data_IF_742040350982
#
_entry.id   IF_742040350982
#
_cell.length_a   1.000
_cell.length_b   1.000
_cell.length_c   1.000
_cell.angle_alpha   90.00
_cell.angle_beta   90.00
_cell.angle_gamma   90.00
#
_symmetry.space_group_name_H-M   'P 1'
#
loop_
_entity.id
_entity.type
_entity.pdbx_description
1 polymer ?
#
# COMPACT_ATOMS: atom_id res chain seq x y z
N UNK A 1 5.36 8.16 13.24
CA UNK A 1 5.90 8.08 11.59
C UNK A 1 6.63 7.86 11.11
N UNK A 2 7.54 6.84 10.71
CA UNK A 2 9.29 6.83 10.09
C UNK A 2 9.60 6.94 8.95
N UNK A 3 10.25 7.29 8.60
CA UNK A 3 11.26 7.40 7.10
C UNK A 3 12.08 5.96 7.07
N UNK A 4 12.23 5.40 5.94
CA UNK A 4 13.10 4.23 5.97
C UNK A 4 14.65 4.85 5.84
N UNK A 5 15.49 3.81 7.45
CA UNK A 5 16.70 3.65 7.18
C UNK A 5 17.30 3.27 6.32
N UNK A 6 18.72 4.11 6.22
CA UNK A 6 19.53 3.71 4.67
C UNK A 6 20.21 2.37 5.03
N UNK A 7 19.80 1.60 5.85
CA UNK A 7 20.93 0.34 6.55
C UNK A 7 19.61 -0.58 6.04
N UNK A 8 18.66 -0.01 6.04
CA UNK A 8 17.29 -1.20 5.56
C UNK A 8 17.25 -1.79 3.89
N UNK A 9 17.83 -2.96 4.03
CA UNK A 9 18.02 -3.58 2.54
C UNK A 9 16.94 -4.51 2.13
N UNK A 10 15.76 -4.00 1.41
CA UNK A 10 14.70 -5.20 1.01
C UNK A 10 15.37 -6.57 0.06
N UNK A 11 14.45 -7.64 -0.35
CA UNK A 11 15.27 -8.16 -0.79
C UNK A 11 14.08 -8.50 -2.16
N UNK A 12 14.24 -8.72 -3.31
CA UNK A 12 13.02 -9.27 -4.31
C UNK A 12 12.65 -10.35 -4.43
N UNK A 13 11.44 -10.98 -4.64
CA UNK A 13 11.29 -12.09 -5.29
C UNK A 13 11.89 -12.90 -5.46
N UNK A 14 12.32 -14.07 -4.41
CA UNK A 14 13.34 -15.42 -4.84
C UNK A 14 14.40 -14.84 -4.57
N UNK A 15 14.85 -13.62 -4.11
CA UNK A 15 16.51 -13.13 -3.81
C UNK A 15 16.38 -13.41 -1.84
N UNK A 16 17.94 -14.41 -1.84
CA UNK A 16 17.72 -14.40 -0.49
C UNK A 16 19.51 -13.86 -0.08
N UNK A 17 19.36 -13.83 1.40
CA UNK A 17 20.95 -12.85 1.63
C UNK A 17 21.65 -14.40 2.73
N UNK A 18 22.91 -14.25 2.46
CA UNK A 18 23.54 -15.54 3.22
C UNK A 18 23.78 -14.69 4.77
N UNK A 19 22.99 -15.02 5.82
CA UNK A 19 23.19 -15.43 6.61
C UNK A 19 21.56 -14.95 7.47
N UNK A 20 20.55 -14.45 6.49
CA UNK A 20 19.16 -14.28 6.72
C UNK A 20 18.56 -15.14 6.55
N UNK A 21 17.36 -15.96 7.53
CA UNK A 21 16.70 -17.03 7.35
C UNK A 21 15.67 -16.27 5.78
N UNK A 22 15.71 -17.15 4.79
CA UNK A 22 14.50 -17.14 4.05
C UNK A 22 13.41 -16.56 3.94
N UNK A 23 12.89 -16.71 5.54
CA UNK A 23 11.34 -16.21 5.72
C UNK A 23 11.58 -14.21 5.89
N UNK A 24 12.97 -13.93 5.90
CA UNK A 24 12.48 -12.39 6.04
C UNK A 24 12.92 -12.10 4.53
N UNK A 25 12.24 -10.88 4.33
CA UNK A 25 12.13 -10.42 3.26
C UNK A 25 12.73 -9.07 3.04
N UNK A 26 13.58 -8.77 3.94
CA UNK A 26 14.51 -7.31 4.15
C UNK A 26 15.37 -7.61 5.69
N UNK A 27 16.35 -7.16 5.68
CA UNK A 27 17.31 -7.10 6.88
C UNK A 27 18.12 -5.92 6.71
N UNK A 28 19.13 -5.73 7.57
CA UNK A 28 20.19 -4.75 8.12
C UNK A 28 21.48 -5.63 7.51
N UNK A 29 22.04 -4.43 6.52
CA UNK A 29 23.67 -4.78 6.54
C UNK A 29 24.08 -4.17 7.12
N UNK A 30 25.46 -5.61 7.44
CA UNK A 30 26.32 -5.36 8.73
C UNK A 30 27.98 -5.54 7.65
N UNK A 31 28.69 -5.16 8.60
CA UNK A 31 30.07 -5.53 7.99
C UNK A 31 30.46 -6.55 7.55
N UNK A 32 30.17 -8.22 8.39
CA UNK A 32 30.22 -9.21 8.36
C UNK A 32 28.66 -10.08 7.35
N UNK A 33 27.74 -9.29 6.95
CA UNK A 33 26.83 -9.85 6.36
C UNK A 33 25.54 -8.84 6.78
N UNK A 34 24.06 -9.76 6.54
CA UNK A 34 22.82 -9.64 6.76
C UNK A 34 22.62 -10.11 7.83
N UNK A 35 21.76 -9.27 8.63
CA UNK A 35 21.48 -9.73 10.25
C UNK A 35 19.28 -9.41 10.29
N UNK A 36 18.37 -9.99 10.58
CA UNK A 36 17.29 -9.61 10.52
C UNK A 36 17.29 -7.63 11.35
N UNK A 37 16.19 -7.26 10.83
CA UNK A 37 15.77 -5.95 11.31
C UNK A 37 15.02 -6.26 12.42
N UNK A 38 15.28 -4.93 13.57
CA UNK A 38 15.03 -5.22 14.60
C UNK A 38 12.73 -5.44 14.15
N UNK A 39 12.14 -6.02 15.19
CA UNK A 39 10.72 -5.54 15.20
C UNK A 39 9.85 -4.57 15.64
N UNK A 40 8.56 -4.64 15.18
CA UNK A 40 7.62 -3.57 15.49
C UNK A 40 8.14 -3.17 17.09
N UNK A 41 8.00 -4.02 18.14
CA UNK A 41 8.02 -3.56 19.60
C UNK A 41 9.50 -3.10 19.69
N UNK A 42 10.38 -3.37 19.31
CA UNK A 42 12.01 -3.35 19.72
C UNK A 42 12.19 -2.03 18.86
N UNK A 43 11.60 -1.61 17.65
CA UNK A 43 11.35 -0.06 16.93
C UNK A 43 10.72 0.82 17.65
N UNK A 44 9.66 0.52 18.17
CA UNK A 44 9.20 1.42 19.33
C UNK A 44 9.73 1.82 20.47
N UNK A 45 10.43 0.87 20.84
CA UNK A 45 10.90 0.86 21.76
C UNK A 45 12.67 1.42 21.93
N UNK A 46 12.85 2.18 20.39
CA UNK A 46 13.96 2.90 20.03
C UNK A 46 14.98 2.11 19.47
N UNK A 47 15.10 0.77 18.89
CA UNK A 47 15.98 0.38 18.20
C UNK A 47 16.69 0.52 17.11
N UNK A 48 15.74 2.00 17.01
CA UNK A 48 16.97 2.29 15.64
C UNK A 48 17.39 3.33 15.93
N UNK A 49 17.74 4.13 17.35
CA UNK A 49 18.47 5.10 17.56
C UNK A 49 18.83 6.47 16.82
N UNK A 50 20.20 6.43 16.43
CA UNK A 50 20.16 7.86 15.65
C UNK A 50 19.66 7.68 14.41
N UNK A 51 19.34 6.42 13.66
CA UNK A 51 19.12 6.32 12.47
C UNK A 51 16.94 6.21 12.42
N UNK A 52 16.68 6.65 13.83
CA UNK A 52 15.23 7.20 13.31
C UNK A 52 14.99 8.49 13.06
N UNK A 53 14.27 8.51 12.16
CA UNK A 53 14.24 9.70 10.93
C UNK A 53 12.67 9.65 10.97
N UNK A 54 11.73 10.48 12.17
CA UNK A 54 10.43 11.01 12.38
C UNK A 54 9.80 11.79 11.23
N UNK A 55 9.06 11.52 9.90
CA UNK A 55 8.16 12.23 8.83
C UNK A 55 7.18 12.75 9.51
N UNK A 56 6.14 12.30 10.31
CA UNK A 56 4.91 12.84 11.22
C UNK A 56 5.03 12.30 12.30
N UNK A 57 3.95 13.31 13.27
CA UNK A 57 3.40 12.46 14.58
C UNK A 57 1.74 12.22 13.92
N UNK A 58 1.21 11.32 14.30
CA UNK A 58 0.13 10.72 14.42
C UNK A 58 -0.57 10.88 15.53
N UNK A 59 -1.64 11.53 15.65
CA UNK A 59 -2.23 11.70 17.24
C UNK A 59 -2.88 10.00 17.75
N UNK A 60 -3.29 9.52 16.53
CA UNK A 60 -3.95 8.07 17.67
C UNK A 60 -2.99 6.78 16.80
N UNK A 61 -2.22 5.96 17.50
CA UNK A 61 -1.31 4.90 17.20
C UNK A 61 -2.28 3.58 16.75
N UNK A 62 -3.64 4.00 16.86
CA UNK A 62 -4.37 2.85 15.93
C UNK A 62 -4.56 3.28 14.51
N UNK A 63 -4.53 4.79 14.08
CA UNK A 63 -4.33 5.15 12.81
C UNK A 63 -3.06 5.00 12.41
N UNK A 64 -1.96 5.17 13.13
CA UNK A 64 -0.68 5.06 12.52
C UNK A 64 -0.59 3.40 12.36
N UNK A 65 -1.21 2.53 13.07
CA UNK A 65 -0.84 0.65 11.97
C UNK A 65 -1.94 0.53 11.78
N UNK A 66 -3.05 0.96 11.40
CA UNK A 66 -3.81 1.19 10.06
C UNK A 66 -3.23 1.81 8.71
N UNK A 67 -2.49 2.65 9.16
CA UNK A 67 -1.90 3.02 7.65
C UNK A 67 -1.04 1.70 7.48
N UNK A 68 0.05 1.70 8.54
CA UNK A 68 0.95 0.69 8.09
C UNK A 68 0.33 -0.65 7.47
N UNK A 69 -0.59 -1.28 7.84
CA UNK A 69 -1.26 -2.10 7.08
C UNK A 69 -1.59 -2.03 6.00
N UNK A 70 -2.21 -0.71 5.84
CA UNK A 70 -2.95 -0.39 4.25
C UNK A 70 -1.55 -0.33 3.38
N UNK A 71 -0.15 0.38 3.88
CA UNK A 71 0.85 0.89 2.92
C UNK A 71 1.11 1.98 2.39
N UNK A 72 -0.22 2.97 2.23
CA UNK A 72 -0.26 4.30 2.00
C UNK A 72 -1.57 4.87 3.03
N UNK A 73 -1.60 5.83 2.51
CA UNK A 73 -2.48 6.99 2.51
C UNK A 73 -2.52 8.22 2.63
N UNK A 74 -3.77 9.14 3.39
CA UNK A 74 -3.34 10.72 3.45
C UNK A 74 -3.54 11.35 4.77
N UNK A 75 -2.64 12.08 5.02
CA UNK A 75 -2.48 13.04 6.48
C UNK A 75 -3.25 14.42 6.37
N UNK A 76 -3.84 14.90 7.08
CA UNK A 76 -4.28 16.14 6.70
C UNK A 76 -3.27 17.41 8.50
N UNK A 77 -2.78 17.85 7.88
CA UNK A 77 -1.92 18.92 8.73
C UNK A 77 -2.67 19.57 9.75
N UNK A 78 -2.22 19.83 10.82
CA UNK A 78 -3.08 21.13 11.31
C UNK A 78 -3.21 22.69 10.67
N UNK A 79 -2.46 22.63 9.55
CA UNK A 79 -2.65 24.09 9.08
C UNK A 79 -3.71 23.49 7.56
N UNK A 80 -4.45 22.12 7.87
CA UNK A 80 -5.15 22.04 6.36
C UNK A 80 -4.59 21.51 5.40
N UNK A 81 -3.25 21.46 5.38
CA UNK A 81 -2.84 20.96 3.71
C UNK A 81 -2.69 19.12 3.63
N UNK A 82 -2.68 18.95 2.89
CA UNK A 82 -2.47 17.46 2.79
C UNK A 82 -1.82 16.43 2.36
N UNK A 83 -0.98 15.54 3.10
CA UNK A 83 0.60 15.06 3.10
C UNK A 83 -0.25 13.46 2.43
N UNK A 84 0.12 12.80 1.22
CA UNK A 84 0.04 11.64 0.56
C UNK A 84 1.65 10.97 1.61
N UNK A 85 1.36 9.49 2.33
CA UNK A 85 2.34 8.70 2.75
C UNK A 85 2.15 7.97 1.82
N UNK A 86 3.51 7.34 1.92
CA UNK A 86 3.48 6.34 0.74
C UNK A 86 4.67 5.00 0.83
N UNK A 87 4.21 3.87 0.98
CA UNK A 87 4.82 2.39 1.31
C UNK A 87 6.65 3.23 0.71
N UNK A 88 7.40 3.16 1.89
CA UNK A 88 9.03 3.09 1.29
C UNK A 88 9.96 1.67 1.89
N UNK A 89 9.47 0.90 2.20
CA UNK A 89 10.09 -0.27 3.10
C UNK A 89 9.47 -0.94 3.96
N UNK A 90 9.75 -2.04 3.99
CA UNK A 90 9.49 -2.91 5.56
C UNK A 90 10.57 -3.48 6.12
N UNK A 91 10.88 -3.67 7.54
CA UNK A 91 11.71 -4.38 7.72
C UNK A 91 11.93 -6.03 8.13
N UNK A 92 11.01 -6.25 6.92
CA UNK A 92 11.42 -7.59 6.55
C UNK A 92 10.47 -9.21 7.82
N UNK A 93 10.20 -8.61 8.73
CA UNK A 93 9.22 -9.45 9.78
C UNK A 93 8.12 -9.45 9.08
N UNK A 94 7.30 -11.23 9.48
CA UNK A 94 6.42 -11.63 9.38
C UNK A 94 5.32 -10.68 9.74
N UNK A 95 4.40 -10.81 9.20
CA UNK A 95 3.30 -10.16 9.42
C UNK A 95 2.13 -11.01 10.24
N UNK A 96 1.52 -10.26 11.80
CA UNK A 96 0.67 -10.59 12.22
C UNK A 96 -0.81 -10.14 12.41
N UNK A 97 -1.65 -11.14 12.34
CA UNK A 97 -2.90 -10.52 11.48
C UNK A 97 -3.99 -9.80 13.49
N UNK A 98 -3.59 -8.55 13.57
CA UNK A 98 -4.69 -8.19 14.37
C UNK A 98 -5.77 -8.46 15.22
N UNK A 99 -6.78 -8.69 13.79
CA UNK A 99 -8.36 -8.76 13.49
C UNK A 99 -8.04 -10.05 14.21
N UNK A 100 -7.35 -10.87 13.99
CA UNK A 100 -7.11 -12.90 14.38
C UNK A 100 -6.99 -12.76 16.08
N UNK A 101 -6.09 -12.24 16.02
CA UNK A 101 -5.46 -12.08 17.76
C UNK A 101 -6.60 -11.52 18.60
N UNK A 102 -7.39 -10.46 18.23
CA UNK A 102 -8.33 -10.11 18.95
C UNK A 102 -9.40 -10.98 19.01
N UNK A 103 -10.02 -11.48 17.71
CA UNK A 103 -10.79 -12.67 18.07
C UNK A 103 -9.80 -14.12 19.11
N UNK A 104 -8.85 -14.41 18.74
CA UNK A 104 -8.54 -15.74 18.85
C UNK A 104 -8.05 -15.65 21.12
N UNK A 105 -8.17 -13.71 21.25
CA UNK A 105 -8.52 -13.48 23.10
C UNK A 105 -9.63 -13.51 22.93
N UNK A 106 -10.30 -13.76 22.39
CA UNK A 106 -12.24 -13.61 22.94
C UNK A 106 -12.92 -12.40 23.14
N UNK A 107 -12.17 -11.40 22.22
CA UNK A 107 -12.23 -9.92 22.73
C UNK A 107 -13.61 -9.51 21.81
N UNK A 108 -13.64 -9.90 20.52
CA UNK A 108 -14.70 -9.79 19.67
C UNK A 108 -14.97 -11.27 19.40
N UNK A 109 -16.13 -11.42 18.51
CA UNK A 109 -16.94 -12.18 17.37
C UNK A 109 -16.20 -12.22 16.15
N UNK A 110 -15.61 -13.54 15.31
CA UNK A 110 -15.32 -13.39 13.84
C UNK A 110 -16.37 -12.79 13.22
N UNK A 111 -17.56 -13.39 13.27
CA UNK A 111 -18.83 -12.77 13.11
C UNK A 111 -18.91 -11.07 12.93
N UNK A 112 -18.94 -10.55 11.69
CA UNK A 112 -19.29 -9.32 11.54
C UNK A 112 -17.35 -8.35 12.22
N UNK A 113 -16.76 -9.00 11.89
CA UNK A 113 -15.51 -8.18 11.98
C UNK A 113 -14.69 -7.33 11.20
N UNK A 114 -14.87 -6.10 10.88
CA UNK A 114 -14.99 -5.08 10.29
C UNK A 114 -13.36 -4.29 11.21
N UNK A 115 -12.93 -3.32 9.78
CA UNK A 115 -11.75 -2.64 9.97
C UNK A 115 -12.67 -1.62 11.03
N UNK A 116 -13.47 -0.95 10.97
CA UNK A 116 -14.22 -0.29 11.86
C UNK A 116 -14.03 -0.46 13.22
N UNK A 117 -15.29 -2.19 13.27
CA UNK A 117 -14.78 -2.52 14.28
C UNK A 117 -13.68 -3.02 15.55
N UNK A 118 -12.99 -3.47 14.52
CA UNK A 118 -11.72 -3.86 15.49
C UNK A 118 -10.74 -2.50 15.86
N UNK A 119 -10.69 -2.01 15.07
CA UNK A 119 -9.96 -0.09 15.09
C UNK A 119 -11.22 0.75 15.99
N UNK A 120 -12.21 0.65 16.43
CA UNK A 120 -12.99 0.81 17.35
C UNK A 120 -12.62 0.39 18.72
N UNK A 121 -12.41 -0.85 19.07
CA UNK A 121 -12.74 -1.92 20.15
C UNK A 121 -10.90 -1.50 21.24
N UNK A 122 -9.46 -1.24 19.95
CA UNK A 122 -8.67 -1.21 20.15
C UNK A 122 -8.48 0.30 20.59
N UNK A 123 -9.01 1.11 20.25
CA UNK A 123 -9.46 2.80 20.83
C UNK A 123 -10.35 2.74 22.15
N UNK A 124 -10.95 1.68 22.68
CA UNK A 124 -11.72 1.80 23.72
C UNK A 124 -10.78 0.76 25.13
N UNK A 125 -9.46 0.38 24.52
CA UNK A 125 -8.81 -0.78 25.47
C UNK A 125 -7.49 -0.51 24.73
N UNK A 126 -6.96 0.59 25.38
CA UNK A 126 -5.52 0.81 25.23
C UNK A 126 -3.91 0.07 25.50
N UNK A 127 -4.23 -0.20 26.81
CA UNK A 127 -3.39 -1.28 27.35
C UNK A 127 -3.46 -3.09 26.27
N UNK A 128 -4.37 -3.24 25.94
CA UNK A 128 -4.65 -4.21 24.68
C UNK A 128 -4.00 -3.93 23.78
N UNK A 129 -4.26 -2.86 23.32
CA UNK A 129 -4.01 -2.35 21.63
C UNK A 129 -2.76 -2.42 22.23
N UNK A 130 -1.66 -1.66 22.65
CA UNK A 130 -0.40 -1.72 23.18
C UNK A 130 0.21 -3.21 22.76
N UNK A 131 -0.48 -4.13 23.40
CA UNK A 131 0.15 -5.28 23.65
C UNK A 131 0.30 -5.82 22.14
N UNK A 132 -1.47 -6.10 21.55
CA UNK A 132 -1.76 -6.79 20.33
C UNK A 132 -1.07 -6.09 19.26
N UNK A 133 -1.11 -5.09 19.09
CA UNK A 133 -0.51 -4.12 18.07
C UNK A 133 0.84 -4.60 17.85
N UNK A 134 1.76 -4.65 19.40
CA UNK A 134 3.55 -5.16 19.14
C UNK A 134 3.71 -6.82 18.68
N UNK A 135 2.53 -7.64 18.92
CA UNK A 135 2.20 -9.11 18.51
C UNK A 135 2.62 -9.19 17.14
N UNK A 136 2.45 -8.07 15.87
CA UNK A 136 2.78 -8.03 14.66
C UNK A 136 4.63 -7.53 14.63
N UNK A 137 5.12 -8.49 14.71
CA UNK A 137 7.00 -8.25 14.33
C UNK A 137 6.86 -7.05 12.75
N UNK A 138 5.99 -7.11 11.91
CA UNK A 138 6.04 -6.57 10.79
C UNK A 138 5.89 -4.78 11.03
N UNK A 139 6.65 -3.72 10.50
CA UNK A 139 6.72 -2.61 10.84
C UNK A 139 6.92 -1.85 9.44
N UNK A 140 6.46 -1.33 8.77
CA UNK A 140 6.35 -0.04 7.43
C UNK A 140 7.00 1.15 8.06
N UNK A 141 7.97 1.39 7.08
CA UNK A 141 8.50 2.71 6.52
C UNK A 141 8.29 3.38 5.25
N UNK A 142 8.19 4.69 5.60
CA UNK A 142 7.32 5.34 4.32
C UNK A 142 7.91 6.62 3.90
N UNK A 143 7.94 7.17 3.11
CA UNK A 143 7.77 8.84 1.95
C UNK A 143 6.90 8.91 1.78
N UNK A 144 7.04 10.86 1.90
CA UNK A 144 6.08 11.58 2.35
C UNK A 144 5.96 12.85 0.87
N UNK A 145 5.11 12.94 0.20
CA UNK A 145 4.88 13.71 -0.49
C UNK A 145 3.41 14.79 -0.60
N UNK A 146 3.18 15.90 -0.88
CA UNK A 146 2.69 17.25 -0.71
C UNK A 146 1.15 16.75 -2.25
N UNK A 147 0.18 16.72 -1.22
CA UNK A 147 -1.45 16.31 -1.99
C UNK A 147 -1.24 17.46 -2.66
N UNK A 148 -0.77 17.40 -4.72
CA UNK A 148 -1.03 18.40 -4.99
C UNK A 148 -2.58 18.90 -5.91
N UNK A 149 -2.79 17.51 -6.26
CA UNK A 149 -4.29 17.24 -6.45
C UNK A 149 -5.07 16.35 -5.41
N UNK A 150 -5.95 16.59 -4.48
CA UNK A 150 -7.07 16.10 -3.85
C UNK A 150 -8.11 14.74 -4.37
N UNK A 151 -8.47 15.10 -5.75
CA UNK A 151 -9.16 14.21 -6.69
C UNK A 151 -8.59 13.04 -7.06
N UNK A 152 -7.16 12.87 -6.91
CA UNK A 152 -6.12 12.15 -7.40
C UNK A 152 -5.86 10.88 -6.25
N UNK A 153 -5.50 9.90 -6.65
CA UNK A 153 -5.19 8.75 -5.35
C UNK A 153 -3.54 8.78 -4.99
N UNK A 154 -3.23 7.76 -4.26
CA UNK A 154 -1.39 8.03 -4.27
C UNK A 154 -1.07 7.14 -5.78
N UNK A 155 0.57 7.66 -6.12
CA UNK A 155 0.97 6.61 -7.37
C UNK A 155 0.86 5.26 -7.29
N UNK A 156 0.30 4.52 -8.06
CA UNK A 156 0.24 2.90 -7.93
C UNK A 156 1.85 2.16 -8.41
N UNK A 157 1.92 0.89 -8.56
CA UNK A 157 3.19 0.37 -9.16
C UNK A 157 3.21 0.59 -10.50
N UNK A 158 2.13 1.07 -11.29
CA UNK A 158 2.20 1.78 -12.74
C UNK A 158 3.27 3.56 -12.79
N UNK A 159 3.56 3.85 -11.75
CA UNK A 159 4.19 5.13 -11.15
C UNK A 159 3.39 6.14 -11.82
N UNK A 160 1.60 6.04 -11.87
CA UNK A 160 0.73 6.98 -12.05
C UNK A 160 0.09 7.34 -10.88
N UNK A 161 -0.95 8.19 -10.88
CA UNK A 161 -1.72 8.56 -9.74
C UNK A 161 -3.04 7.68 -10.03
N UNK A 162 -3.45 6.70 -8.85
CA UNK A 162 -4.51 6.14 -8.81
C UNK A 162 -5.92 7.27 -8.84
N UNK A 163 -7.00 6.69 -9.89
CA UNK A 163 -8.12 7.31 -10.10
C UNK A 163 -9.36 6.60 -9.61
N UNK A 164 -10.02 7.01 -8.43
CA UNK A 164 -10.77 6.60 -7.66
C UNK A 164 -12.37 5.51 -8.86
N UNK A 165 -12.28 4.38 -8.82
CA UNK A 165 -13.41 4.06 -9.58
C UNK A 165 -12.69 3.56 -10.80
N UNK A 166 -11.77 3.88 -11.07
CA UNK A 166 -11.39 3.76 -12.70
C UNK A 166 -9.75 3.69 -12.97
N UNK A 167 -8.97 2.80 -11.62
CA UNK A 167 -7.55 2.21 -11.35
C UNK A 167 -8.00 0.64 -10.49
N UNK A 168 -7.48 -0.07 -10.87
CA UNK A 168 -7.45 -1.50 -10.28
C UNK A 168 -5.98 -1.83 -10.14
N UNK A 169 -6.21 -2.80 -8.73
CA UNK A 169 -4.46 -3.46 -8.55
C UNK A 169 -4.99 -5.06 -9.39
N UNK A 170 -3.77 -5.99 -10.04
CA UNK A 170 -4.14 -7.03 -10.93
C UNK A 170 -3.23 -7.41 -10.65
N UNK A 171 -2.87 -9.04 -11.08
CA UNK A 171 -1.82 -9.74 -10.71
C UNK A 171 -0.63 -9.79 -11.63
N UNK A 172 0.74 -8.63 -11.06
CA UNK A 172 1.77 -8.12 -12.10
C UNK A 172 2.56 -8.88 -12.77
N UNK A 173 2.32 -10.41 -12.50
CA UNK A 173 2.81 -11.48 -13.71
C UNK A 173 1.87 -11.83 -14.84
N UNK A 174 0.98 -11.72 -14.40
CA UNK A 174 -0.25 -11.92 -15.61
C UNK A 174 -0.07 -10.78 -16.36
N UNK A 175 -0.68 -10.01 -15.84
CA UNK A 175 -0.98 -8.17 -16.54
C UNK A 175 -0.14 -6.81 -17.01
N UNK A 176 -0.46 -6.52 -17.77
CA UNK A 176 0.56 -5.59 -17.79
C UNK A 176 -0.39 -3.97 -17.69
N UNK A 177 0.83 -3.13 -16.56
CA UNK A 177 -0.23 -2.22 -16.73
C UNK A 177 -0.36 -1.25 -17.44
N UNK A 178 -1.59 -0.37 -17.78
CA UNK A 178 -2.06 0.27 -18.63
C UNK A 178 -3.56 -0.04 -19.32
N UNK A 179 -3.44 -1.74 -19.29
CA UNK A 179 -4.35 -2.58 -20.43
C UNK A 179 -5.63 -2.24 -19.47
N UNK A 180 -6.58 -1.60 -20.56
CA UNK A 180 -8.23 -1.45 -19.83
C UNK A 180 -8.83 -3.11 -19.69
N UNK A 181 -9.29 -2.92 -18.46
CA UNK A 181 -10.09 -4.20 -18.42
C UNK A 181 -12.08 -3.68 -18.02
N UNK A 182 -12.50 -4.23 -18.94
CA UNK A 182 -14.42 -4.19 -18.11
C UNK A 182 -14.52 -5.03 -17.69
N UNK A 183 -15.40 -4.58 -16.74
CA UNK A 183 -15.75 -5.33 -15.08
C UNK A 183 -17.08 -4.89 -15.47
N UNK A 184 -18.12 -6.34 -14.98
CA UNK A 184 -19.24 -6.80 -15.37
C UNK A 184 -19.98 -7.01 -13.76
N UNK A 185 -20.81 -6.36 -13.67
CA UNK A 185 -21.31 -6.61 -12.37
C UNK A 185 -21.90 -4.80 -11.10
N UNK A 186 -22.24 -5.16 -10.03
CA UNK A 186 -22.28 -3.79 -9.54
C UNK A 186 -21.02 -2.96 -9.04
N UNK A 187 -20.91 -2.02 -8.96
CA UNK A 187 -19.76 -1.30 -8.12
C UNK A 187 -20.40 -0.17 -6.93
N UNK A 188 -19.86 0.17 -6.01
CA UNK A 188 -20.23 0.94 -4.66
C UNK A 188 -19.85 2.08 -5.42
N UNK A 189 -21.25 3.27 -5.65
CA UNK A 189 -21.01 4.48 -5.91
C UNK A 189 -20.94 4.92 -7.63
N UNK A 190 -21.04 3.53 -8.59
CA UNK A 190 -20.80 3.81 -9.99
C UNK A 190 -23.00 3.23 -10.54
N UNK A 191 -23.44 3.92 -11.29
CA UNK A 191 -24.34 3.43 -12.09
C UNK A 191 -24.25 2.51 -12.66
N UNK A 192 -25.05 1.89 -13.12
CA UNK A 192 -25.28 0.50 -14.01
C UNK A 192 -24.41 -0.66 -13.44
N UNK A 193 -24.14 -1.59 -14.65
CA UNK A 193 -23.07 -3.00 -14.69
C UNK A 193 -22.26 -2.86 -15.24
N UNK A 194 -21.63 -2.02 -15.50
CA UNK A 194 -20.59 -2.15 -17.00
C UNK A 194 -18.91 -1.35 -16.58
N UNK A 195 -18.20 -1.45 -16.36
CA UNK A 195 -17.16 -0.60 -15.52
C UNK A 195 -15.61 -0.45 -17.18
N UNK A 196 -15.56 0.03 -17.00
CA UNK A 196 -14.16 0.25 -17.80
C UNK A 196 -13.26 0.71 -16.43
N UNK A 197 -12.09 0.08 -16.42
CA UNK A 197 -11.13 0.13 -15.58
C UNK A 197 -9.54 -0.03 -15.89
N UNK A 198 -8.83 0.52 -15.35
CA UNK A 198 -7.39 0.34 -16.21
C UNK A 198 -6.33 -0.12 -15.20
N UNK A 199 -5.15 -0.70 -15.09
CA UNK A 199 -4.60 -1.42 -14.40
C UNK A 199 -3.59 -0.77 -14.54
N UNK A 200 -3.38 -0.26 -13.09
CA UNK A 200 -2.59 0.96 -13.14
C UNK A 200 -1.86 0.64 -11.53
N UNK A 201 -2.04 -0.39 -10.54
CA UNK A 201 -1.49 -1.18 -9.59
C UNK A 201 -1.16 -2.90 -9.87
N UNK A 202 -0.67 -3.36 -8.10
CA UNK A 202 -0.41 -4.24 -8.34
C UNK A 202 -0.71 -4.83 -6.74
N UNK A 203 -0.83 -5.80 -5.85
CA UNK A 203 -0.76 -6.13 -4.69
C UNK A 203 -0.35 -7.25 -4.38
N UNK A 204 0.11 -7.91 -3.47
CA UNK A 204 0.84 -9.73 -3.51
C UNK A 204 -0.59 -10.21 -3.09
N UNK A 205 -1.51 -9.98 -2.65
CA UNK A 205 -2.70 -10.61 -2.45
C UNK A 205 -3.45 -10.71 -3.42
N UNK A 206 -3.06 -10.11 -5.10
CA UNK A 206 -4.26 -9.79 -6.15
C UNK A 206 -3.35 -10.82 -7.00
N UNK A 207 -3.66 -11.88 -6.69
CA UNK A 207 -2.98 -13.25 -7.63
C UNK A 207 -4.03 -13.89 -8.40
N UNK A 208 -3.77 -14.20 -10.15
CA UNK A 208 -4.96 -15.30 -11.03
C UNK A 208 -5.51 -13.94 -12.15
N UNK A 209 -5.65 -14.70 -12.77
CA UNK A 209 -6.22 -13.96 -13.95
C UNK A 209 -7.63 -13.04 -14.14
N UNK A 210 -8.48 -13.51 -12.88
CA UNK A 210 -9.51 -12.78 -13.00
C UNK A 210 -9.83 -12.40 -11.20
N UNK A 211 -8.66 -11.70 -10.75
CA UNK A 211 -8.37 -10.85 -9.31
C UNK A 211 -8.23 -9.81 -9.58
N UNK A 212 -8.94 -8.59 -9.22
CA UNK A 212 -8.70 -7.30 -8.77
C UNK A 212 -8.97 -6.72 -8.05
N UNK A 213 -8.65 -5.46 -7.79
CA UNK A 213 -8.82 -4.52 -6.51
C UNK A 213 -8.98 -3.11 -7.07
N UNK A 214 -10.10 -2.56 -6.47
CA UNK A 214 -10.89 -1.70 -7.20
C UNK A 214 -10.27 -0.32 -6.46
N UNK A 215 -9.16 0.54 -6.54
CA UNK A 215 -9.15 1.61 -6.25
C UNK A 215 -10.52 2.47 -6.24
N UNK A 216 -11.11 2.39 -4.89
CA UNK A 216 -12.62 3.24 -4.44
C UNK A 216 -12.21 4.68 -4.19
N UNK A 217 -11.11 4.90 -4.19
CA UNK A 217 -10.66 6.87 -3.32
C UNK A 217 -10.40 6.54 -2.32
N UNK A 218 -9.94 7.73 -1.56
CA UNK A 218 -9.49 8.16 -0.13
C UNK A 218 -10.63 8.93 1.11
N UNK A 219 -10.18 8.46 1.54
CA UNK A 219 -11.48 8.85 3.10
C UNK A 219 -11.99 7.95 3.89
N UNK A 220 -12.81 8.22 4.80
CA UNK A 220 -13.53 7.30 5.52
C UNK A 220 -14.94 6.28 4.78
N UNK A 221 -15.37 7.42 4.19
CA UNK A 221 -16.33 6.57 3.05
C UNK A 221 -15.86 5.76 1.74
N UNK A 222 -14.58 5.83 1.19
CA UNK A 222 -14.10 5.01 0.40
C UNK A 222 -13.43 3.51 1.49
N UNK A 223 -13.18 3.75 2.28
CA UNK A 223 -12.59 2.59 3.41
C UNK A 223 -13.48 1.85 3.46
N UNK A 224 -14.77 2.39 3.69
CA UNK A 224 -16.27 1.69 4.04
C UNK A 224 -16.45 0.89 2.66
N UNK A 225 -16.52 1.66 1.40
CA UNK A 225 -16.99 0.82 0.16
C UNK A 225 -15.99 -0.26 -0.16
N UNK A 226 -14.85 0.21 0.25
CA UNK A 226 -13.45 -1.12 -0.17
C UNK A 226 -13.79 -2.39 1.14
N UNK A 227 -14.13 -1.73 1.84
CA UNK A 227 -14.28 -3.41 2.95
C UNK A 227 -15.29 -3.97 2.30
N UNK A 228 -16.75 -3.05 2.05
CA UNK A 228 -17.80 -3.81 1.20
C UNK A 228 -17.68 -4.74 0.17
N UNK A 229 -16.42 -4.35 -0.58
CA UNK A 229 -16.40 -4.94 -2.20
C UNK A 229 -15.70 -6.91 -2.14
N UNK A 230 -16.77 -7.12 -2.17
CA UNK A 230 -16.18 -8.89 -2.53
C UNK A 230 -17.04 -9.46 -3.16
N UNK A 231 -17.19 -9.02 -4.10
CA UNK A 231 -18.03 -9.38 -4.86
C UNK A 231 -17.76 -10.46 -6.12
N UNK A 232 -18.45 -11.28 -7.25
CA UNK A 232 -17.65 -12.01 -8.09
C UNK A 232 -18.23 -11.04 -9.46
N UNK A 233 -17.60 -10.63 -10.21
CA UNK A 233 -17.73 -10.26 -11.27
C UNK A 233 -17.37 -10.63 -12.87
N UNK A 234 -17.89 -10.08 -14.03
CA UNK A 234 -17.26 -10.68 -15.11
C UNK A 234 -15.97 -9.76 -15.47
N UNK A 235 -15.41 -10.31 -16.03
CA UNK A 235 -13.98 -9.86 -16.21
C UNK A 235 -13.24 -9.96 -17.79
N UNK A 236 -13.42 -8.82 -18.63
CA UNK A 236 -12.66 -8.66 -19.48
C UNK A 236 -11.57 -7.76 -20.00
N UNK A 237 -10.30 -8.52 -20.69
CA UNK A 237 -9.60 -7.77 -20.97
C UNK A 237 -9.45 -7.22 -22.18
N UNK A 238 -9.10 -5.55 -22.50
CA UNK A 238 -9.38 -5.42 -23.49
C UNK A 238 -7.88 -5.21 -24.55
N UNK A 239 -7.06 -6.43 -24.98
CA UNK A 239 -6.07 -6.00 -25.60
C UNK A 239 -6.11 -5.30 -26.80
N UNK A 240 -5.41 -4.62 -27.29
CA UNK A 240 -4.73 -3.50 -27.89
C UNK A 240 -5.01 -4.41 -29.32
N UNK A 241 -5.49 -4.04 -30.59
CA UNK A 241 -5.28 -4.49 -31.73
C UNK A 241 -3.91 -3.86 -32.40
N UNK A 242 -3.17 -4.78 -33.12
CA UNK A 242 -1.98 -4.28 -33.03
C UNK A 242 -2.10 -3.61 -34.64
N UNK A 243 -0.89 -2.16 -34.25
CA UNK A 243 -1.03 -1.31 -35.52
C UNK A 243 -0.86 -1.79 -36.73
N UNK A 244 -1.45 -1.83 -37.79
CA UNK A 244 -1.31 -2.28 -38.94
C UNK A 244 0.56 -1.52 -39.25
N UNK A 245 1.18 -3.00 -39.55
CA UNK A 245 2.78 -2.18 -40.01
C UNK A 245 2.37 -0.85 -40.64
N UNK A 246 3.59 0.14 -40.20
CA UNK A 246 3.60 1.44 -41.03
C UNK A 246 3.44 3.03 -39.85
N UNK A 247 2.56 2.48 -38.09
CA UNK A 247 2.38 3.69 -37.72
C UNK A 247 3.48 3.81 -36.87
N UNK A 248 4.38 3.59 -36.43
CA UNK A 248 5.55 3.79 -35.39
C UNK A 248 6.71 4.76 -36.35
N UNK A 249 6.37 6.02 -36.88
CA UNK A 249 6.41 7.02 -37.01
C UNK A 249 6.18 8.36 -36.82
N UNK A 250 5.92 8.38 -35.59
CA UNK A 250 4.75 9.77 -34.88
C UNK A 250 4.12 9.89 -33.41
N UNK A 251 5.10 9.69 -32.95
CA UNK A 251 5.28 10.16 -31.04
C UNK A 251 6.94 10.16 -31.05
N UNK A 252 7.45 11.75 -31.40
CA UNK A 252 8.50 11.68 -30.55
C UNK A 252 7.80 12.59 -28.99
N UNK A 253 8.84 12.26 -28.24
CA UNK A 253 8.68 12.20 -26.94
C UNK A 253 8.43 13.90 -26.64
N UNK A 254 8.16 14.63 -25.83
CA UNK A 254 8.32 15.77 -25.94
C UNK A 254 9.79 16.23 -25.37
N UNK A 255 10.58 17.14 -25.98
CA UNK A 255 11.79 17.13 -25.55
C UNK A 255 12.22 18.19 -24.47
N UNK A 256 12.58 17.18 -23.24
CA UNK A 256 13.05 17.81 -21.86
C UNK A 256 13.46 19.23 -22.12
N UNK A 257 12.97 20.74 -21.63
CA UNK A 257 13.62 22.33 -21.95
C UNK A 257 14.84 21.97 -20.89
N UNK A 258 15.90 21.64 -21.38
CA UNK A 258 17.15 21.48 -20.36
C UNK A 258 17.47 23.67 -20.55
N UNK A 259 17.28 23.89 -19.60
CA UNK A 259 17.50 25.42 -19.56
C UNK A 259 19.12 25.54 -19.50
N UNK A 260 19.73 25.67 -20.55
CA UNK A 260 20.97 26.40 -20.78
C UNK A 260 21.41 27.75 -20.18
N UNK A 261 21.69 27.32 -19.09
CA UNK A 261 22.54 28.89 -18.35
C UNK A 261 23.96 28.67 -19.05
N UNK A 262 24.15 30.32 -19.16
CA UNK A 262 25.76 30.63 -19.46
C UNK A 262 25.88 32.16 -19.85
N UNK A 263 27.12 32.41 -19.49
CA UNK A 263 27.34 33.33 -18.55
C UNK A 263 26.84 34.45 -17.86
#
# INVERSE_FOLDING_TARGET
MLARPDDLVSLAPGETAPGLDPLYRAGRRTETGFVPYPDRAAIEDGALGERTRPLLWLRDAVDLFVLQVQGSGRVRLPDGRGMRVLYDGKNGQPYTSIGKLIVNEGHLPINGLSLERWTAWLRANPDHARRLMRMNASYIFFRTEPVTDPALGPPGAAGVPLSPGRSMAVDGNLWRYGLPFWLEGKLPGQPGRGHLVVAADTGSAIVGPARGDLYVGTGAAAGRAAGDLHDRMGFVVLIPKPAPDGAAKGAAAPEAAAGEARP
#
